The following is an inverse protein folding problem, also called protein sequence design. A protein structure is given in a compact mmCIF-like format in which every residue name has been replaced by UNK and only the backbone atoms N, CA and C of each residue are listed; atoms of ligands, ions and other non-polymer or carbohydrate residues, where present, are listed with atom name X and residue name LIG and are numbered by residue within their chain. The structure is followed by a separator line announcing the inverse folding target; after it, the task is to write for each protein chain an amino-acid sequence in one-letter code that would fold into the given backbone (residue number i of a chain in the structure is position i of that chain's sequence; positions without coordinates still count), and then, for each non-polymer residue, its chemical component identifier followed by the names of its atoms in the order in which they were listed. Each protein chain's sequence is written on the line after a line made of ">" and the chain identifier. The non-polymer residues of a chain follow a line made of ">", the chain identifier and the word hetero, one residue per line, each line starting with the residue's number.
data_IF_762279763606
#
_entry.id   IF_762279763606
#
_cell.length_a   1.000
_cell.length_b   1.000
_cell.length_c   1.000
_cell.angle_alpha   90.00
_cell.angle_beta   90.00
_cell.angle_gamma   90.00
#
_symmetry.space_group_name_H-M   'P 1'
#
loop_
_entity.id
_entity.type
_entity.pdbx_description
1 polymer ?
#
# COMPACT_ATOMS: atom_id res chain seq x y z
N UNK A 1 2.69 1.21 6.53
CA UNK A 1 3.17 -0.62 6.88
C UNK A 1 2.63 -1.43 5.99
N UNK A 2 1.24 -1.97 7.02
CA UNK A 2 0.83 -2.96 6.74
C UNK A 2 0.11 -2.80 5.49
N UNK A 3 -0.58 -2.13 4.66
CA UNK A 3 -0.96 -1.78 3.59
C UNK A 3 -0.12 -1.76 2.39
N UNK A 4 0.88 -1.49 2.13
CA UNK A 4 2.11 -1.37 0.99
C UNK A 4 2.48 -2.56 1.17
N UNK A 5 2.98 -3.32 1.89
CA UNK A 5 3.91 -4.29 1.70
C UNK A 5 2.51 -5.62 1.43
N UNK A 6 1.18 -5.60 1.77
CA UNK A 6 0.16 -5.90 1.15
C UNK A 6 -0.08 -5.96 -0.56
N UNK A 7 -0.31 -4.84 -0.87
CA UNK A 7 -0.08 -4.06 -2.04
C UNK A 7 1.17 -4.81 -3.07
N UNK A 8 2.39 -4.91 -2.41
CA UNK A 8 3.56 -5.60 -2.91
C UNK A 8 2.94 -7.15 -2.92
N UNK A 9 2.48 -7.50 -2.46
CA UNK A 9 2.22 -9.28 -1.88
C UNK A 9 1.39 -9.22 -3.09
N UNK A 10 0.42 -8.90 -3.36
CA UNK A 10 -0.99 -8.77 -4.24
C UNK A 10 -0.43 -8.77 -5.68
N UNK A 11 0.50 -7.87 -5.90
CA UNK A 11 1.17 -7.76 -7.00
C UNK A 11 2.25 -8.63 -8.08
N UNK A 12 2.87 -9.24 -6.50
CA UNK A 12 4.04 -10.48 -6.82
C UNK A 12 3.26 -11.84 -6.79
N UNK A 13 2.30 -12.05 -6.36
CA UNK A 13 1.70 -12.90 -6.11
C UNK A 13 0.20 -13.48 -8.02
N UNK A 14 0.16 -11.86 -8.62
CA UNK A 14 -0.06 -11.46 -9.89
C UNK A 14 0.56 -12.64 -10.77
N UNK A 15 1.81 -12.24 -10.37
CA UNK A 15 3.70 -12.22 -11.44
C UNK A 15 3.62 -11.05 -11.69
N UNK A 16 3.50 -9.76 -11.07
CA UNK A 16 3.99 -8.41 -11.56
C UNK A 16 5.42 -8.15 -11.60
N UNK A 17 5.97 -8.17 -12.28
CA UNK A 17 8.05 -7.94 -12.31
C UNK A 17 7.94 -6.77 -10.84
N UNK A 18 9.42 -6.53 -11.26
CA UNK A 18 9.93 -5.71 -10.38
C UNK A 18 9.97 -4.08 -10.37
N UNK A 19 9.51 -3.80 -11.60
CA UNK A 19 9.15 -2.56 -11.84
C UNK A 19 7.60 -2.01 -11.66
N UNK A 20 6.54 -2.66 -11.60
CA UNK A 20 5.36 -2.70 -10.75
C UNK A 20 5.80 -2.53 -9.36
N UNK A 21 6.53 -3.51 -8.64
CA UNK A 21 7.08 -3.32 -7.06
C UNK A 21 7.39 -1.70 -6.72
N UNK A 22 8.46 -1.61 -7.73
CA UNK A 22 8.80 -0.28 -7.65
C UNK A 22 8.25 1.28 -8.05
N UNK A 23 7.25 1.06 -8.51
CA UNK A 23 6.22 2.18 -8.86
C UNK A 23 5.10 1.81 -7.29
N UNK A 24 4.75 0.91 -6.82
CA UNK A 24 3.78 1.32 -5.64
C UNK A 24 4.42 1.58 -4.48
N UNK A 25 6.00 1.37 -4.35
CA UNK A 25 6.97 1.60 -3.07
C UNK A 25 6.94 2.87 -3.28
N UNK A 26 7.28 3.40 -4.68
CA UNK A 26 7.40 5.46 -4.64
C UNK A 26 5.93 6.03 -4.67
N UNK A 27 5.31 5.00 -4.96
CA UNK A 27 3.74 5.82 -4.66
C UNK A 27 3.23 5.83 -3.61
N UNK A 28 3.65 4.93 -2.72
CA UNK A 28 3.46 4.15 -1.65
C UNK A 28 3.91 5.57 -0.65
N UNK A 29 5.15 6.00 -1.13
CA UNK A 29 5.66 6.68 0.08
C UNK A 29 4.98 8.03 0.05
N UNK A 30 4.84 8.49 -1.05
CA UNK A 30 3.72 9.74 -1.37
C UNK A 30 2.81 10.22 -1.37
N UNK A 31 1.68 8.75 -0.49
CA UNK A 31 0.61 8.75 -0.01
C UNK A 31 1.31 9.21 1.14
N UNK A 32 1.62 8.15 2.34
CA UNK A 32 2.41 8.44 3.85
C UNK A 32 2.76 9.69 3.93
N UNK A 33 3.66 10.33 2.98
CA UNK A 33 4.14 11.19 3.01
C UNK A 33 2.91 13.09 2.99
N UNK A 34 2.24 12.50 1.92
CA UNK A 34 1.05 13.54 1.73
C UNK A 34 0.07 13.33 3.62
N UNK A 35 0.06 12.51 3.66
CA UNK A 35 -1.18 11.81 4.75
C UNK A 35 -0.11 12.63 6.11
N UNK A 36 1.20 12.02 6.51
CA UNK A 36 1.89 12.75 7.09
C UNK A 36 2.12 14.25 7.43
N UNK A 37 2.23 14.79 6.46
CA UNK A 37 2.65 16.35 5.97
C UNK A 37 0.74 16.91 7.11
N UNK A 38 0.19 16.45 6.22
CA UNK A 38 -1.27 17.08 6.33
C UNK A 38 -1.97 16.55 8.44
N UNK A 39 -1.36 15.64 8.88
CA UNK A 39 -1.22 15.67 10.54
C UNK A 39 -0.21 16.19 10.91
N UNK A 40 0.77 17.22 10.80
CA UNK A 40 1.37 17.79 10.90
C UNK A 40 2.92 17.36 11.38
N UNK A 41 3.35 16.04 10.45
CA UNK A 41 4.33 15.16 10.64
C UNK A 41 5.38 16.20 9.55
N UNK A 42 6.82 16.38 9.46
CA UNK A 42 7.99 17.08 8.36
C UNK A 42 7.86 15.48 7.17
N UNK A 43 8.24 16.02 6.56
CA UNK A 43 8.76 15.78 5.24
C UNK A 43 10.16 14.87 5.10
N UNK A 44 10.48 15.22 6.23
CA UNK A 44 12.08 14.79 6.09
C UNK A 44 12.16 13.47 6.72
N UNK A 45 11.10 13.54 7.92
CA UNK A 45 10.80 11.91 8.58
C UNK A 45 10.33 10.95 7.62
N UNK A 46 9.47 11.26 6.46
CA UNK A 46 9.04 10.25 5.27
C UNK A 46 10.26 9.83 4.54
N UNK A 47 11.17 10.58 4.24
CA UNK A 47 11.99 10.38 3.47
C UNK A 47 13.45 9.60 3.66
N UNK A 48 13.66 9.60 5.06
CA UNK A 48 14.67 9.03 5.91
C UNK A 48 14.62 7.24 5.54
N UNK A 49 15.26 6.86 5.86
CA UNK A 49 15.53 5.36 6.95
C UNK A 49 14.52 5.13 7.42
N UNK A 50 13.48 5.62 8.24
CA UNK A 50 12.28 5.37 8.90
C UNK A 50 11.20 5.40 8.34
N UNK A 51 11.02 6.13 6.95
CA UNK A 51 10.16 6.10 5.97
C UNK A 51 10.13 5.00 4.54
N UNK A 52 10.80 5.54 3.93
CA UNK A 52 11.34 5.13 2.56
C UNK A 52 12.15 3.63 2.54
N UNK A 53 13.37 4.04 4.08
CA UNK A 53 13.89 2.71 4.07
C UNK A 53 13.38 1.29 4.55
N UNK A 54 12.92 1.34 5.40
CA UNK A 54 11.54 1.06 6.05
C UNK A 54 10.62 0.10 4.89
N UNK A 55 9.79 0.95 4.46
CA UNK A 55 9.14 0.59 3.49
C UNK A 55 9.40 -0.43 2.20
N UNK A 56 11.04 -0.15 1.74
CA UNK A 56 11.05 -0.88 0.64
C UNK A 56 11.65 -2.43 1.17
N UNK A 57 12.64 -2.27 2.51
CA UNK A 57 12.86 -3.26 2.96
C UNK A 57 11.47 -4.33 3.38
N UNK A 58 10.32 -3.93 3.91
CA UNK A 58 9.15 -4.58 4.33
C UNK A 58 8.35 -5.10 2.85
N UNK A 59 8.39 -3.93 2.13
CA UNK A 59 8.09 -4.44 0.99
C UNK A 59 8.50 -5.50 -0.10
N UNK A 60 9.88 -5.58 0.28
CA UNK A 60 11.10 -7.04 -0.55
C UNK A 60 11.02 -8.08 0.66
N UNK A 61 10.63 -7.88 1.81
CA UNK A 61 10.53 -8.85 2.70
C UNK A 61 9.97 -10.18 2.44
N UNK A 62 10.56 -11.01 2.15
CA UNK A 62 9.76 -12.76 2.59
C UNK A 62 9.06 -13.20 4.07
N UNK A 63 10.06 -12.19 4.79
CA UNK A 63 9.27 -12.79 6.04
C UNK A 63 8.27 -11.61 6.83
N UNK A 64 7.53 -10.78 5.98
CA UNK A 64 7.03 -10.56 6.17
C UNK A 64 5.62 -10.77 5.96
N UNK A 65 4.35 -10.98 7.35
CA UNK A 65 2.95 -11.50 7.10
C UNK A 65 2.05 -10.84 6.02
N UNK A 66 2.01 -10.00 6.04
CA UNK A 66 1.69 -8.67 4.98
C UNK A 66 1.77 -9.34 3.56
N UNK A 67 2.68 -9.24 3.54
CA UNK A 67 3.12 -9.82 2.31
C UNK A 67 2.59 -10.70 1.81
N UNK A 68 3.26 -12.10 2.30
CA UNK A 68 2.90 -13.13 2.22
C UNK A 68 1.27 -13.49 1.73
N UNK A 69 0.07 -12.53 2.75
CA UNK A 69 -1.09 -12.71 2.33
C UNK A 69 -1.77 -12.24 1.50
N UNK A 70 -0.97 -10.68 0.92
CA UNK A 70 -1.11 -9.91 -0.05
C UNK A 70 -0.74 -10.85 -1.04
N UNK A 71 0.15 -12.11 -1.09
CA UNK A 71 0.93 -12.72 -2.06
C UNK A 71 -0.47 -13.86 -2.48
N UNK A 72 -0.34 -15.03 -1.36
CA UNK A 72 -1.66 -15.10 -1.57
C UNK A 72 -3.18 -15.09 -2.09
N UNK A 73 -3.29 -13.87 -1.93
CA UNK A 73 -4.62 -13.01 -2.23
C UNK A 73 -4.49 -12.75 -3.71
N UNK A 74 -3.41 -12.71 -4.08
CA UNK A 74 -2.96 -12.05 -5.83
C UNK A 74 -3.10 -13.64 -6.88
N UNK A 75 -2.38 -15.25 -5.81
CA UNK A 75 -3.01 -16.05 -6.14
C UNK A 75 -4.36 -16.84 -6.62
N UNK A 76 -5.45 -15.89 -5.71
CA UNK A 76 -6.87 -16.13 -5.79
C UNK A 76 -7.28 -17.02 -4.37
N UNK A 77 -6.64 -17.01 -3.78
CA UNK A 77 -6.79 -17.15 -2.46
C UNK A 77 -7.71 -15.96 -1.64
N UNK A 78 -8.99 -16.46 -0.77
CA UNK A 78 -9.65 -15.14 -0.15
C UNK A 78 -8.99 -14.41 1.29
N UNK A 79 -9.48 -13.86 1.51
CA UNK A 79 -8.66 -12.55 2.41
C UNK A 79 -8.28 -13.89 4.08
N UNK A 80 -9.81 -14.34 4.26
CA UNK A 80 -9.68 -15.60 5.41
C UNK A 80 -8.71 -16.86 5.55
N UNK A 81 -8.54 -17.15 3.97
CA UNK A 81 -7.93 -18.26 4.09
C UNK A 81 -6.18 -17.75 3.70
N UNK A 82 -5.72 -16.35 3.18
CA UNK A 82 -4.64 -16.30 2.87
C UNK A 82 -3.95 -15.54 4.97
N UNK A 83 -5.27 -15.20 5.37
CA UNK A 83 -5.03 -14.67 7.09
C UNK A 83 -4.82 -16.33 7.80
N UNK A 84 -5.48 -17.25 7.52
CA UNK A 84 -5.00 -18.39 8.48
C UNK A 84 -4.17 -18.93 8.27
N UNK A 85 -3.62 -18.86 7.10
CA UNK A 85 -2.56 -19.62 6.12
C UNK A 85 -0.94 -18.61 6.88
N UNK A 86 -1.47 -17.76 7.16
CA UNK A 86 -0.12 -16.79 7.94
C UNK A 86 0.29 -16.58 9.09
N UNK A 87 -1.57 -17.31 9.27
CA UNK A 87 -1.47 -17.14 11.20
C UNK A 87 -1.35 -15.61 11.49
N UNK A 88 -2.12 -14.91 11.05
CA UNK A 88 -1.98 -13.96 11.26
C UNK A 88 -3.29 -13.27 11.79
N UNK A 89 -3.05 -12.28 12.90
CA UNK A 89 -4.12 -11.75 13.75
C UNK A 89 -4.61 -10.31 12.71
N UNK A 90 -5.72 -10.13 12.90
CA UNK A 90 -7.12 -9.47 12.54
C UNK A 90 -6.58 -8.42 12.49
N UNK A 91 -6.22 -7.57 13.53
CA UNK A 91 -5.67 -6.46 13.82
C UNK A 91 -4.90 -5.65 12.58
N UNK A 92 -3.88 -6.42 12.33
CA UNK A 92 -3.48 -5.78 11.13
C UNK A 92 -4.14 -5.89 9.60
N UNK A 93 -5.43 -5.96 9.57
CA UNK A 93 -6.31 -5.78 8.57
C UNK A 93 -7.51 -4.62 8.65
N UNK A 94 -7.54 -4.64 9.81
CA UNK A 94 -7.96 -2.94 9.71
C UNK A 94 -7.13 -2.16 10.68
N UNK A 95 -6.08 -2.01 10.07
CA UNK A 95 -5.20 -0.60 9.67
C UNK A 95 -5.63 -0.35 8.43
N UNK A 96 -5.47 -1.23 7.36
CA UNK A 96 -6.53 -0.90 6.11
C UNK A 96 -7.48 0.56 6.36
N UNK A 97 -8.96 0.32 6.89
CA UNK A 97 -9.92 0.59 7.75
C UNK A 97 -9.58 2.13 7.86
N UNK A 98 -8.85 2.04 9.13
CA UNK A 98 -7.83 3.14 9.74
C UNK A 98 -7.25 4.04 8.99
N UNK A 99 -6.54 3.78 7.92
CA UNK A 99 -5.64 4.58 7.02
C UNK A 99 -6.65 5.41 5.79
N UNK A 100 -7.88 4.48 5.33
CA UNK A 100 -8.88 4.68 4.52
C UNK A 100 -9.67 6.32 5.58
N UNK A 101 -10.01 5.73 6.77
CA UNK A 101 -10.68 7.06 7.48
C UNK A 101 -9.76 8.66 7.37
N UNK A 102 -8.79 8.10 8.00
CA UNK A 102 -7.66 8.98 8.28
C UNK A 102 -7.17 10.12 6.57
N UNK A 103 -7.62 9.42 5.90
CA UNK A 103 -7.29 9.73 4.21
C UNK A 103 -8.51 10.98 4.34
N UNK A 104 -9.52 10.31 4.57
CA UNK A 104 -10.61 10.80 4.54
C UNK A 104 -10.88 11.87 5.21
N UNK A 105 -10.79 11.86 6.82
CA UNK A 105 -10.87 12.79 7.44
C UNK A 105 -10.02 14.06 6.84
N UNK A 106 -8.23 13.67 6.58
CA UNK A 106 -7.70 14.82 6.08
C UNK A 106 -7.71 15.20 4.31
N UNK A 107 -8.50 15.06 3.63
CA UNK A 107 -8.93 15.07 2.36
C UNK A 107 -7.78 14.95 1.78
N UNK A 108 -7.53 13.65 1.66
CA UNK A 108 -6.12 13.60 1.07
C UNK A 108 -6.29 12.15 0.39
N UNK A 109 -5.72 12.28 -1.09
CA UNK A 109 -6.02 10.80 -2.09
C UNK A 109 -4.90 10.20 -1.58
N UNK A 110 -5.40 8.50 -1.32
CA UNK A 110 -4.32 7.22 -0.73
C UNK A 110 -5.22 6.77 -2.30
N UNK A 111 -4.58 6.41 -3.32
CA UNK A 111 -5.43 5.36 -4.15
C UNK A 111 -4.67 4.28 -3.70
N UNK A 112 -3.37 3.47 -3.55
CA UNK A 112 -3.33 2.30 -2.77
C UNK A 112 -4.00 1.82 -1.54
N UNK A 113 -4.22 2.61 -0.39
CA UNK A 113 -5.00 2.85 0.37
C UNK A 113 -6.17 2.52 -0.17
N UNK A 114 -7.32 2.55 -0.73
CA UNK A 114 -8.31 3.17 -1.34
C UNK A 114 -8.73 1.72 -1.93
N UNK A 115 -7.76 0.78 -3.05
CA UNK A 115 -7.09 -0.17 -4.06
C UNK A 115 -7.54 -1.57 -2.86
N UNK A 116 -6.52 -1.22 -1.57
CA UNK A 116 -6.20 -2.41 -0.55
C UNK A 116 -7.42 -2.45 0.38
N UNK A 117 -8.57 -1.86 0.70
CA UNK A 117 -9.85 -1.82 1.22
C UNK A 117 -11.15 -2.44 0.35
N UNK A 118 -10.57 -1.94 -0.97
CA UNK A 118 -11.80 -2.51 -1.63
C UNK A 118 -11.77 -3.66 -1.80
N UNK A 119 -10.41 -4.66 -2.00
CA UNK A 119 -9.82 -6.12 -2.10
C UNK A 119 -10.02 -6.56 -0.94
N UNK A 120 -9.48 -5.54 0.14
CA UNK A 120 -9.92 -6.39 1.29
C UNK A 120 -11.53 -7.02 1.90
N UNK A 121 -12.08 -5.76 1.82
CA UNK A 121 -13.96 -5.66 2.39
C UNK A 121 -15.07 -5.77 1.74
N UNK A 122 -14.77 -5.33 0.13
CA UNK A 122 -15.29 -4.87 -0.85
C UNK A 122 -15.64 -6.20 -1.63
N UNK A 123 -14.76 -7.39 -1.49
CA UNK A 123 -14.99 -8.79 -3.24
C UNK A 123 -13.97 -7.51 -3.99
N UNK A 124 -13.33 -6.87 -4.23
CA UNK A 124 -12.86 -6.32 -5.33
C UNK A 124 -11.82 -7.28 -6.18
N UNK A 125 -11.46 -7.43 -7.09
CA UNK A 125 -10.08 -8.50 -7.55
C UNK A 125 -9.05 -7.90 -7.84
N UNK A 126 -8.09 -8.91 -6.98
CA UNK A 126 -6.87 -8.10 -6.66
C UNK A 126 -6.44 -7.37 -8.35
N UNK A 127 -6.47 -7.93 -9.59
CA UNK A 127 -6.03 -7.90 -10.84
C UNK A 127 -6.65 -6.78 -11.33
N UNK A 128 -7.91 -6.96 -11.06
CA UNK A 128 -8.39 -5.00 -11.47
C UNK A 128 -8.03 -3.96 -10.71
N UNK A 129 -7.63 -3.98 -9.59
CA UNK A 129 -6.95 -3.04 -8.53
C UNK A 129 -5.74 -2.86 -9.11
N UNK A 130 -5.36 -3.92 -9.26
CA UNK A 130 -3.55 -3.39 -10.00
C UNK A 130 -3.61 -2.59 -11.08
N UNK A 131 -4.92 -3.09 -11.88
CA UNK A 131 -4.85 -2.52 -13.02
C UNK A 131 -5.52 -0.93 -13.15
N UNK A 132 -6.32 -0.84 -12.15
CA UNK A 132 -6.74 0.52 -11.81
C UNK A 132 -5.53 1.67 -11.51
N UNK A 133 -4.85 1.06 -10.52
CA UNK A 133 -3.75 1.82 -10.18
C UNK A 133 -2.59 1.96 -11.23
N UNK A 134 -2.89 1.15 -11.92
CA UNK A 134 -1.55 1.51 -13.34
C UNK A 134 -2.04 2.43 -14.33
N UNK A 135 -3.56 2.19 -14.87
CA UNK A 135 -4.45 3.20 -15.77
C UNK A 135 -4.32 4.49 -15.15
N UNK A 136 -3.95 4.79 -13.58
CA UNK A 136 -4.26 6.33 -13.66
C UNK A 136 -3.32 7.02 -13.95
N UNK A 137 -3.98 8.43 -14.58
CA UNK A 137 -3.67 9.57 -15.25
C UNK A 137 -2.31 9.73 -14.28
N UNK A 138 -1.01 9.91 -15.16
CA UNK A 138 0.40 9.99 -14.64
C UNK A 138 0.40 11.52 -13.76
N UNK A 139 0.08 11.74 -12.50
CA UNK A 139 0.48 12.66 -11.81
C UNK A 139 1.86 13.36 -12.10
N UNK A 140 2.63 14.73 -12.10
CA UNK A 140 3.72 14.87 -12.04
C UNK A 140 3.87 14.45 -10.63
N UNK A 141 5.00 14.02 -10.18
CA UNK A 141 5.68 13.59 -9.28
C UNK A 141 6.06 14.73 -8.54
N UNK A 142 6.32 16.14 -8.80
CA UNK A 142 6.51 17.54 -7.59
C UNK A 142 5.54 18.19 -7.66
N UNK A 143 4.42 17.57 -8.89
CA UNK A 143 3.00 18.53 -8.20
C UNK A 143 2.61 18.21 -6.72
N UNK A 144 3.09 17.24 -6.47
CA UNK A 144 1.79 16.96 -4.89
C UNK A 144 3.26 16.91 -3.87
N UNK A 145 4.25 16.88 -3.99
CA UNK A 145 5.48 17.24 -2.78
C UNK A 145 6.04 18.58 -2.07
N UNK A 146 6.15 18.75 -1.08
CA UNK A 146 6.00 19.87 -0.91
C UNK A 146 7.50 20.80 -0.67
N UNK A 147 7.98 20.07 -1.64
CA UNK A 147 9.17 20.73 -1.60
C UNK A 147 9.38 21.60 -2.94
N UNK A 148 8.51 21.91 -3.85
CA UNK A 148 7.95 22.21 -4.98
C UNK A 148 8.00 24.32 -4.53
N UNK A 149 8.66 24.79 -3.38
CA UNK A 149 9.17 25.99 -3.32
C UNK A 149 10.13 26.05 -3.27
#
# INVERSE_FOLDING_TARGET
>A
MCIRDRAAGIADGLGYGDNTKAALITRGIAEIARLGVKMGGKIESFTGLTGIGDLIVTCASVHSRNRKAGYLMGQGKSMQEAMDEVKMVVEGVYSAKAAKRLAEKYEVSMPIVEQVNAVLFEGKNPAEAVDDLMQRASKSESDTLPWSE
#
